data_IF_297797192680
#
_entry.id   IF_297797192680
#
_cell.length_a   1.000
_cell.length_b   1.000
_cell.length_c   1.000
_cell.angle_alpha   90.00
_cell.angle_beta   90.00
_cell.angle_gamma   90.00
#
_symmetry.space_group_name_H-M   'P 1'
#
loop_
_entity.id
_entity.type
_entity.pdbx_description
1 polymer ?
#
# COMPACT_ATOMS: atom_id res chain seq x y z
N UNK A 1 9.33 -5.14 -18.93
CA UNK A 1 7.70 -5.42 -19.49
C UNK A 1 6.64 -6.22 -19.69
N UNK A 2 7.62 -7.37 -19.66
CA UNK A 2 7.23 -9.08 -19.35
C UNK A 2 6.25 -8.92 -18.25
N UNK A 3 6.27 -8.69 -16.88
CA UNK A 3 5.68 -9.09 -16.13
C UNK A 3 4.64 -8.44 -15.82
N UNK A 4 4.25 -7.18 -15.97
CA UNK A 4 3.12 -6.37 -16.88
C UNK A 4 1.79 -6.88 -17.05
N UNK A 5 2.38 -7.64 -17.96
CA UNK A 5 1.37 -8.70 -18.97
C UNK A 5 1.20 -9.70 -17.63
N UNK A 6 1.84 -10.62 -17.41
CA UNK A 6 1.56 -11.47 -16.65
C UNK A 6 0.65 -11.43 -15.32
N UNK A 7 1.23 -10.16 -14.92
CA UNK A 7 0.18 -9.17 -13.60
C UNK A 7 -1.11 -8.91 -13.89
N UNK A 8 -1.25 -8.46 -15.44
CA UNK A 8 -2.36 -8.70 -15.67
C UNK A 8 -3.45 -9.68 -16.15
N UNK A 9 -2.71 -10.72 -16.76
CA UNK A 9 -3.19 -11.68 -17.10
C UNK A 9 -3.10 -12.54 -16.02
N UNK A 10 -3.00 -12.48 -14.86
CA UNK A 10 -3.22 -13.26 -13.53
C UNK A 10 -4.53 -12.58 -13.24
N UNK A 11 -4.78 -11.47 -13.07
CA UNK A 11 -5.82 -10.59 -12.26
C UNK A 11 -7.21 -10.86 -13.12
N UNK A 12 -6.98 -11.14 -14.45
CA UNK A 12 -7.86 -11.26 -15.47
C UNK A 12 -8.81 -12.68 -15.52
N UNK A 13 -7.88 -13.55 -15.31
CA UNK A 13 -8.27 -15.17 -14.74
C UNK A 13 -8.74 -15.25 -13.58
N UNK A 14 -7.80 -14.09 -12.75
CA UNK A 14 -8.74 -14.48 -11.04
C UNK A 14 -10.18 -13.71 -10.85
N UNK A 15 -10.24 -12.33 -11.70
CA UNK A 15 -11.72 -12.27 -11.83
C UNK A 15 -12.45 -12.72 -12.44
N UNK A 16 -12.43 -13.26 -13.78
CA UNK A 16 -12.89 -14.28 -14.40
C UNK A 16 -13.67 -15.66 -13.46
N UNK A 17 -12.69 -16.44 -13.02
CA UNK A 17 -12.64 -16.99 -11.95
C UNK A 17 -13.59 -16.92 -10.65
N UNK A 18 -13.17 -15.84 -10.71
CA UNK A 18 -14.55 -15.19 -9.15
C UNK A 18 -15.45 -14.93 -9.60
N UNK A 19 -16.24 -14.63 -10.60
CA UNK A 19 -16.99 -14.26 -11.10
C UNK A 19 -17.94 -15.50 -11.43
N UNK A 20 -17.50 -15.82 -12.14
CA UNK A 20 -17.69 -17.90 -12.22
C UNK A 20 -18.64 -18.87 -11.42
N UNK A 21 -17.66 -18.23 -10.25
CA UNK A 21 -17.33 -19.61 -8.95
C UNK A 21 -18.88 -18.88 -7.97
N UNK A 22 -18.98 -17.54 -8.47
CA UNK A 22 -20.46 -16.33 -7.55
C UNK A 22 -21.87 -16.87 -7.84
N UNK A 23 -21.96 -17.34 -9.29
CA UNK A 23 -23.12 -18.03 -9.73
C UNK A 23 -23.42 -19.66 -8.85
N UNK A 24 -22.50 -19.85 -8.74
CA UNK A 24 -22.66 -21.84 -7.91
C UNK A 24 -22.38 -21.31 -6.23
N UNK A 25 -21.98 -20.63 -5.72
CA UNK A 25 -21.52 -20.45 -4.35
C UNK A 25 -21.34 -18.95 -3.73
N UNK A 26 -21.88 -18.38 -2.90
CA UNK A 26 -21.55 -17.12 -2.89
C UNK A 26 -20.66 -16.96 -1.61
N UNK A 27 -21.05 -17.68 -0.70
CA UNK A 27 -19.96 -17.85 0.40
C UNK A 27 -18.49 -18.35 0.16
N UNK A 28 -18.54 -19.41 -1.00
CA UNK A 28 -16.87 -20.01 -1.84
C UNK A 28 -16.76 -18.74 -2.43
N UNK A 29 -17.21 -18.18 -3.28
CA UNK A 29 -16.50 -17.04 -3.66
C UNK A 29 -16.12 -16.18 -3.33
N UNK A 30 -16.44 -15.85 -2.36
CA UNK A 30 -16.00 -14.41 -0.98
C UNK A 30 -14.82 -15.19 -0.38
N UNK A 31 -14.57 -15.98 -0.03
CA UNK A 31 -13.23 -16.99 0.37
C UNK A 31 -12.36 -17.17 -1.35
N UNK A 32 -12.72 -17.22 -2.32
CA UNK A 32 -11.62 -17.34 -3.46
C UNK A 32 -11.60 -16.04 -4.18
N UNK A 33 -12.56 -14.67 -3.82
CA UNK A 33 -11.90 -13.42 -4.19
C UNK A 33 -10.98 -12.76 -3.47
N UNK A 34 -11.13 -13.35 -2.01
CA UNK A 34 -9.91 -12.73 -1.21
C UNK A 34 -8.69 -13.58 -1.45
N UNK A 35 -8.73 -14.88 -1.39
CA UNK A 35 -7.45 -15.45 -1.58
C UNK A 35 -6.93 -14.91 -3.11
N UNK A 36 -7.74 -14.38 -4.11
CA UNK A 36 -6.90 -14.26 -5.21
C UNK A 36 -6.73 -12.85 -5.73
N UNK A 37 -7.18 -11.84 -4.47
CA UNK A 37 -6.44 -10.72 -3.92
C UNK A 37 -5.68 -10.57 -3.24
N UNK A 38 -5.30 -11.38 -2.31
CA UNK A 38 -4.22 -11.50 -1.54
C UNK A 38 -2.97 -12.26 -2.44
N UNK A 39 -3.12 -13.30 -3.28
CA UNK A 39 -2.31 -13.67 -4.68
C UNK A 39 -1.58 -12.48 -5.04
N UNK A 40 -2.69 -11.89 -5.41
CA UNK A 40 -2.40 -10.93 -6.68
C UNK A 40 -1.14 -9.38 -5.73
N UNK A 41 -1.68 -9.22 -4.68
CA UNK A 41 -1.48 -8.36 -3.52
C UNK A 41 0.78 -8.85 -3.62
N UNK A 42 0.67 -10.20 -3.04
CA UNK A 42 1.54 -10.67 -2.78
C UNK A 42 2.63 -10.25 -4.17
N UNK A 43 2.27 -10.67 -5.36
CA UNK A 43 3.04 -11.05 -6.97
C UNK A 43 2.81 -8.82 -6.92
N UNK A 44 2.60 -7.94 -6.60
CA UNK A 44 2.38 -6.99 -6.62
C UNK A 44 4.12 -6.10 -5.93
N UNK A 45 4.02 -6.97 -4.27
CA UNK A 45 4.89 -6.32 -3.29
C UNK A 45 6.24 -7.06 -4.17
N UNK A 46 6.36 -8.11 -4.36
CA UNK A 46 7.71 -8.50 -5.08
C UNK A 46 8.30 -7.85 -6.11
N UNK A 47 7.40 -7.26 -6.80
CA UNK A 47 7.48 -6.23 -7.93
C UNK A 47 8.26 -4.85 -7.61
N UNK A 48 7.40 -4.20 -6.39
CA UNK A 48 7.83 -3.35 -5.79
C UNK A 48 9.71 -3.49 -4.78
N UNK A 49 9.86 -4.75 -4.09
CA UNK A 49 10.66 -5.07 -3.76
C UNK A 49 11.64 -5.12 -4.72
N UNK A 50 11.90 -5.44 -6.12
CA UNK A 50 13.01 -5.50 -7.03
C UNK A 50 13.57 -4.08 -7.26
N UNK A 51 12.62 -3.52 -7.45
CA UNK A 51 12.69 -1.66 -7.66
C UNK A 51 13.11 -0.88 -6.40
N UNK A 52 12.61 -1.32 -4.79
CA UNK A 52 13.77 -0.75 -3.74
C UNK A 52 14.79 -0.77 -3.56
N UNK A 53 15.50 -1.51 -4.20
CA UNK A 53 16.85 -1.72 -4.93
C UNK A 53 17.52 -0.51 -5.12
N UNK A 54 16.94 -0.53 -6.25
CA UNK A 54 17.54 1.02 -7.56
C UNK A 54 17.07 2.28 -6.65
N UNK A 55 15.74 2.30 -5.90
CA UNK A 55 15.52 3.14 -5.10
C UNK A 55 16.51 3.76 -4.17
N UNK A 56 17.15 2.70 -3.31
CA UNK A 56 18.02 2.51 -2.46
C UNK A 56 19.33 3.45 -3.08
N UNK A 57 19.85 2.51 -3.90
CA UNK A 57 20.98 3.24 -4.51
C UNK A 57 20.89 5.18 -5.01
N UNK A 58 19.79 5.33 -5.74
CA UNK A 58 19.43 6.80 -5.63
C UNK A 58 19.46 7.53 -4.65
N UNK A 59 18.90 6.87 -3.72
CA UNK A 59 18.43 7.91 -2.46
C UNK A 59 20.32 8.25 -1.90
N UNK A 60 20.61 6.79 -2.13
CA UNK A 60 22.51 7.05 -1.58
C UNK A 60 23.14 8.33 -2.69
N UNK A 61 22.94 8.46 -3.51
CA UNK A 61 23.33 9.28 -4.40
C UNK A 61 22.99 10.91 -4.50
N UNK A 62 22.02 10.66 -4.25
CA UNK A 62 20.85 12.01 -3.42
C UNK A 62 21.71 12.52 -2.15
N UNK A 63 22.09 11.67 -0.87
CA UNK A 63 22.81 12.20 -0.21
C UNK A 63 21.56 12.06 1.01
N UNK A 64 20.43 11.30 0.83
CA UNK A 64 19.42 11.13 1.95
C UNK A 64 20.10 10.26 2.94
N UNK A 65 19.41 10.33 4.11
CA UNK A 65 20.41 9.55 5.06
C UNK A 65 19.09 8.65 5.11
N UNK A 66 19.33 7.34 5.72
CA UNK A 66 18.68 5.82 5.38
C UNK A 66 17.68 5.97 6.44
N UNK A 67 17.99 6.47 7.65
CA UNK A 67 16.62 7.07 8.27
C UNK A 67 15.00 7.68 7.63
N UNK A 68 15.35 8.61 6.42
CA UNK A 68 14.53 9.15 5.87
C UNK A 68 14.10 8.39 4.67
N UNK A 69 14.60 7.51 3.93
CA UNK A 69 14.62 6.87 3.05
C UNK A 69 13.24 6.04 3.65
N UNK A 70 13.91 5.24 5.14
CA UNK A 70 13.12 4.34 6.02
C UNK A 70 11.63 4.79 6.60
N UNK A 71 11.61 6.09 6.55
CA UNK A 71 10.77 6.56 7.27
C UNK A 71 9.30 6.66 5.97
N UNK A 72 9.76 7.66 4.93
CA UNK A 72 8.78 7.79 3.65
C UNK A 72 8.71 6.03 3.47
N UNK A 73 9.19 5.03 3.25
CA UNK A 73 8.98 3.66 2.85
C UNK A 73 7.89 3.15 3.91
N UNK A 74 8.17 3.24 5.50
CA UNK A 74 6.95 3.14 6.41
C UNK A 74 6.03 3.64 6.01
N UNK A 75 5.69 5.01 5.66
CA UNK A 75 4.64 5.58 5.49
C UNK A 75 3.95 5.03 4.26
N UNK A 76 4.54 4.60 3.25
CA UNK A 76 4.16 3.95 2.18
C UNK A 76 3.67 2.27 2.54
N UNK A 77 4.36 1.63 2.72
CA UNK A 77 3.98 0.49 3.35
C UNK A 77 2.81 0.51 4.09
N UNK A 78 2.60 1.15 5.02
CA UNK A 78 1.72 1.40 6.20
C UNK A 78 0.39 1.71 5.48
N UNK A 79 -0.03 3.10 4.41
CA UNK A 79 -0.83 3.25 3.36
C UNK A 79 -1.21 1.94 2.57
N UNK A 80 -0.52 1.22 1.86
CA UNK A 80 -0.77 -0.05 1.37
C UNK A 80 -1.59 -1.03 2.11
N UNK A 81 -0.80 -1.50 3.19
CA UNK A 81 -1.43 -2.35 4.00
C UNK A 81 -3.16 -2.34 4.36
N UNK A 82 -3.02 -0.86 4.54
CA UNK A 82 -5.00 -0.09 5.30
C UNK A 82 -5.58 -0.25 3.99
N UNK A 83 -5.15 0.10 2.57
CA UNK A 83 -5.58 0.04 2.04
C UNK A 83 -6.34 -1.04 1.13
N UNK A 84 -5.11 -2.12 1.61
CA UNK A 84 -5.50 -3.51 1.07
C UNK A 84 -6.91 -4.48 2.09
N UNK A 85 -6.23 -3.57 3.41
CA UNK A 85 -7.28 -4.57 4.59
C UNK A 85 -8.64 -4.13 4.06
N UNK A 86 -9.03 -2.73 3.97
CA UNK A 86 -10.10 -2.14 3.82
C UNK A 86 -10.90 -2.68 2.20
N UNK A 87 -9.96 -3.31 1.82
CA UNK A 87 -10.20 -3.72 0.11
C UNK A 87 -10.65 -5.21 0.38
N UNK A 88 -10.17 -6.03 1.07
CA UNK A 88 -10.48 -7.38 1.70
C UNK A 88 -11.97 -7.40 2.63
N UNK A 89 -12.32 -6.35 3.40
CA UNK A 89 -13.35 -5.97 3.89
C UNK A 89 -14.65 -5.60 3.14
N UNK A 90 -14.39 -5.36 2.15
CA UNK A 90 -14.93 -4.98 0.87
C UNK A 90 -15.78 -6.26 -0.05
N UNK A 91 -14.65 -6.52 -0.25
CA UNK A 91 -14.54 -7.87 -0.95
C UNK A 91 -15.81 -9.05 -0.38
N UNK A 92 -15.52 -8.91 1.11
CA UNK A 92 -15.99 -10.01 1.63
C UNK A 92 -17.44 -9.25 2.09
N UNK A 93 -18.04 -8.12 1.22
CA UNK A 93 -19.42 -7.63 1.46
C UNK A 93 -19.98 -6.49 2.63
N UNK A 94 -18.49 -6.45 3.24
CA UNK A 94 -18.40 -5.74 4.70
C UNK A 94 -18.35 -3.92 4.27
N UNK A 95 -18.40 -3.48 3.30
CA UNK A 95 -18.33 -1.93 2.94
C UNK A 95 -18.37 -0.98 3.89
N UNK A 96 -18.89 -1.39 5.07
CA UNK A 96 -19.12 -0.38 6.52
C UNK A 96 -18.11 -0.53 7.14
N UNK A 97 -17.04 -1.41 7.29
CA UNK A 97 -16.13 -2.58 7.72
C UNK A 97 -14.78 -1.36 7.16
N UNK A 98 -15.27 -1.75 5.54
CA UNK A 98 -14.17 -0.95 4.82
C UNK A 98 -13.78 0.38 5.13
N UNK A 99 -14.54 1.04 5.06
CA UNK A 99 -14.21 2.74 5.32
C UNK A 99 -13.94 2.97 6.11
N UNK A 100 -14.20 2.11 7.79
CA UNK A 100 -14.27 2.45 8.60
C UNK A 100 -12.58 1.60 8.86
N UNK A 101 -11.85 1.23 8.29
CA UNK A 101 -10.81 0.50 8.04
C UNK A 101 -9.71 1.66 7.49
N UNK A 102 -10.34 2.31 6.41
CA UNK A 102 -9.73 3.36 5.77
C UNK A 102 -9.13 4.92 6.29
N UNK A 103 -10.76 4.93 7.39
CA UNK A 103 -10.51 6.27 8.23
C UNK A 103 -9.53 5.76 9.14
N UNK A 104 -9.19 4.80 9.76
CA UNK A 104 -8.86 4.24 11.40
C UNK A 104 -7.20 4.62 10.73
N UNK A 105 -6.76 3.88 9.54
CA UNK A 105 -5.44 4.17 9.17
C UNK A 105 -4.82 5.58 8.23
N UNK A 106 -5.96 6.30 7.78
CA UNK A 106 -6.03 7.63 7.55
C UNK A 106 -5.29 8.46 8.97
N UNK A 107 -6.04 8.22 10.08
CA UNK A 107 -5.21 8.94 11.52
C UNK A 107 -4.08 8.36 11.88
N UNK A 108 -4.00 7.12 11.38
CA UNK A 108 -2.54 6.68 11.95
C UNK A 108 -1.22 7.38 11.05
N UNK A 109 -2.03 7.00 10.17
CA UNK A 109 -1.04 8.08 8.59
C UNK A 109 -0.11 9.18 9.14
N UNK A 110 -1.67 9.84 9.38
CA UNK A 110 -1.27 11.06 9.98
C UNK A 110 -0.70 11.56 11.10
N UNK A 111 -0.56 10.44 12.09
CA UNK A 111 0.40 10.60 13.19
C UNK A 111 1.76 10.46 13.13
N UNK A 112 1.80 9.66 12.19
CA UNK A 112 3.09 9.10 11.72
C UNK A 112 3.98 10.14 11.13
N UNK A 113 3.04 10.49 10.19
CA UNK A 113 3.53 11.79 9.45
C UNK A 113 3.60 13.35 9.87
N UNK A 114 3.15 13.49 10.89
CA UNK A 114 3.24 14.30 11.87
C UNK A 114 4.44 15.01 12.87
N UNK A 115 5.26 14.04 13.35
CA UNK A 115 6.86 14.34 13.67
C UNK A 115 7.88 14.82 12.33
N UNK A 116 7.18 14.56 11.10
CA UNK A 116 8.63 15.15 9.92
C UNK A 116 8.07 16.21 9.51
N UNK A 117 6.79 16.40 10.06
CA UNK A 117 6.29 17.90 9.73
C UNK A 117 7.05 19.60 10.83
N UNK A 118 7.04 18.18 12.11
CA UNK A 118 7.46 19.25 13.18
C UNK A 118 9.33 19.54 12.78
N UNK A 119 9.95 18.44 12.37
CA UNK A 119 11.42 18.49 12.17
C UNK A 119 11.19 19.17 11.14
N UNK A 120 10.64 19.61 10.12
CA UNK A 120 10.63 20.73 8.80
C UNK A 120 10.34 21.77 9.38
N UNK A 121 9.01 22.31 10.33
CA UNK A 121 9.05 23.16 10.94
C UNK A 121 10.22 23.59 11.66
N UNK A 122 11.20 23.22 13.02
CA UNK A 122 11.88 24.01 13.12
C UNK A 122 13.16 24.25 12.55
N UNK A 123 13.38 23.17 11.41
CA UNK A 123 14.34 23.41 10.40
C UNK A 123 14.37 25.05 9.66
N UNK A 124 12.86 25.38 9.42
CA UNK A 124 12.45 26.66 9.00
C UNK A 124 12.74 27.76 9.87
N UNK A 125 12.46 27.14 11.05
CA UNK A 125 12.76 28.06 11.97
C UNK A 125 13.93 28.72 12.37
N UNK A 126 15.06 27.66 12.25
CA UNK A 126 16.48 27.54 12.56
C UNK A 126 17.31 28.61 11.45
N UNK A 127 16.41 28.41 10.07
CA UNK A 127 17.02 29.24 9.21
C UNK A 127 16.35 30.66 9.12
N UNK A 128 15.46 30.62 9.69
CA UNK A 128 15.13 32.48 9.28
C UNK A 128 15.62 33.10 10.91
N UNK A 129 16.72 34.17 9.82
CA UNK A 129 17.22 35.26 10.48
C UNK A 129 16.59 36.09 11.73
N UNK A 130 16.62 35.67 12.79
CA UNK A 130 16.28 36.45 13.99
C UNK A 130 16.38 37.95 13.82
N UNK A 131 15.49 38.75 13.57
CA UNK A 131 15.53 40.26 13.19
C UNK A 131 15.73 41.18 14.63
#
# INVERSE_FOLDING_TARGET
>A
MSEVWLLSGFAVLGAVLTVVLRRINRDISLLCAATAGFALLIFAFRHVADSLHTLRSWAADAGMTDESLASVLRILGAALAVEFAALMCRDLGEDGLSRKVLICGQWLMLSMTLPALIELGDLLLSVLPKG
#
